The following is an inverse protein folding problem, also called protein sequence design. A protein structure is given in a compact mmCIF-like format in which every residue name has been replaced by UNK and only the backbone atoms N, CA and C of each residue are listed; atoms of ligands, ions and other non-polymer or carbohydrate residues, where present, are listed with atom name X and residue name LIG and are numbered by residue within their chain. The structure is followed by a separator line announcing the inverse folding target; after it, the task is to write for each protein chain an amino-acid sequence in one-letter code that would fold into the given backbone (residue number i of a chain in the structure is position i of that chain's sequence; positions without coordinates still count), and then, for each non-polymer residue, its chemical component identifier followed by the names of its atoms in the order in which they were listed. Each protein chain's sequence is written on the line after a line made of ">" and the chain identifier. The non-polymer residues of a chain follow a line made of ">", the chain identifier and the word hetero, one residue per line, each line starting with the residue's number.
data_IF_700894704029
#
_entry.id   IF_700894704029
#
_cell.length_a   1.000
_cell.length_b   1.000
_cell.length_c   1.000
_cell.angle_alpha   90.00
_cell.angle_beta   90.00
_cell.angle_gamma   90.00
#
_symmetry.space_group_name_H-M   'P 1'
#
loop_
_entity.id
_entity.type
_entity.pdbx_description
1 polymer ?
#
# COMPACT_ATOMS: atom_id res chain seq x y z
N UNK A 1 0.29 20.98 -22.85
CA UNK A 1 -0.77 19.86 -22.32
C UNK A 1 -1.79 19.59 -23.16
N UNK A 2 -2.20 18.83 -23.99
CA UNK A 2 -2.76 18.48 -24.64
C UNK A 2 -4.00 18.52 -23.62
N UNK A 3 -5.86 18.87 -24.07
CA UNK A 3 -6.67 18.52 -23.49
C UNK A 3 -7.38 17.80 -24.74
N UNK A 4 -8.18 15.94 -24.70
CA UNK A 4 -8.29 15.35 -25.60
C UNK A 4 -9.81 15.25 -25.40
N UNK A 5 -10.78 15.87 -25.57
CA UNK A 5 -12.27 15.07 -25.23
C UNK A 5 -12.71 14.10 -25.80
N UNK A 6 -13.11 12.67 -25.49
CA UNK A 6 -13.07 11.56 -25.39
C UNK A 6 -15.00 11.26 -25.38
N UNK A 7 -15.60 11.18 -26.44
CA UNK A 7 -17.19 10.99 -26.65
C UNK A 7 -16.93 8.89 -26.93
N UNK A 8 -16.11 8.29 -27.32
CA UNK A 8 -15.57 6.89 -27.54
C UNK A 8 -14.46 6.28 -26.77
N UNK A 9 -14.37 5.29 -26.76
CA UNK A 9 -13.94 4.38 -25.95
C UNK A 9 -12.62 3.90 -27.09
N UNK A 10 -12.66 4.01 -28.12
CA UNK A 10 -11.25 3.81 -28.93
C UNK A 10 -10.53 4.98 -29.14
N UNK A 11 -10.25 5.92 -28.16
CA UNK A 11 -9.21 6.57 -28.22
C UNK A 11 -7.59 5.94 -27.83
N UNK A 12 -6.20 6.38 -28.66
CA UNK A 12 -5.44 6.25 -28.83
C UNK A 12 -4.84 6.78 -27.36
N UNK A 13 -3.39 5.45 -26.43
CA UNK A 13 -3.39 6.29 -24.96
C UNK A 13 -4.82 6.13 -23.87
N UNK A 14 -5.56 5.61 -24.05
CA UNK A 14 -6.91 5.42 -22.87
C UNK A 14 -7.13 3.55 -22.32
N UNK A 15 -6.04 3.25 -22.72
CA UNK A 15 -5.33 1.54 -22.90
C UNK A 15 -5.28 1.53 -21.07
N UNK A 16 -4.66 2.12 -20.86
CA UNK A 16 -4.38 2.56 -19.11
C UNK A 16 -5.62 2.19 -18.38
N UNK A 17 -6.62 3.06 -18.78
CA UNK A 17 -7.60 3.41 -18.07
C UNK A 17 -8.70 2.60 -18.42
N UNK A 18 -8.99 1.19 -19.58
CA UNK A 18 -10.17 0.57 -19.83
C UNK A 18 -9.42 -1.02 -20.50
N UNK A 19 -8.36 -1.02 -20.91
CA UNK A 19 -8.64 -2.28 -21.58
C UNK A 19 -7.39 -3.24 -20.82
N UNK A 20 -6.25 -2.67 -20.16
CA UNK A 20 -5.40 -3.56 -19.37
C UNK A 20 -6.00 -3.83 -18.13
N UNK A 21 -5.21 -4.98 -17.73
CA UNK A 21 -5.47 -5.66 -16.02
C UNK A 21 -4.30 -5.26 -15.49
N UNK A 22 -4.52 -5.31 -14.11
CA UNK A 22 -3.56 -4.73 -13.06
C UNK A 22 -2.11 -5.50 -13.75
N UNK A 23 -2.31 -6.65 -13.88
CA UNK A 23 -0.97 -7.53 -14.69
C UNK A 23 -0.78 -6.95 -15.88
N UNK A 24 -0.80 -6.57 -16.49
CA UNK A 24 -0.65 -5.69 -17.71
C UNK A 24 0.05 -4.57 -17.65
N UNK A 25 -0.81 -3.35 -16.92
CA UNK A 25 -0.22 -2.61 -16.01
C UNK A 25 1.23 -2.77 -16.14
N UNK A 26 1.23 -3.72 -15.13
CA UNK A 26 2.63 -3.74 -14.01
C UNK A 26 3.78 -4.18 -15.45
N UNK A 27 3.13 -4.65 -16.83
CA UNK A 27 4.39 -5.42 -17.96
C UNK A 27 4.61 -4.30 -18.66
N UNK A 28 3.66 -3.04 -18.62
CA UNK A 28 3.72 -2.01 -19.34
C UNK A 28 5.29 -1.66 -19.59
N UNK A 29 5.83 -0.69 -20.42
CA UNK A 29 7.29 -0.51 -20.54
C UNK A 29 7.58 0.62 -18.87
N UNK A 30 8.19 0.23 -18.27
CA UNK A 30 8.70 0.42 -17.11
C UNK A 30 7.37 0.59 -16.05
N UNK A 31 6.36 -0.45 -16.36
CA UNK A 31 5.15 -0.82 -15.42
C UNK A 31 4.28 0.65 -15.33
N UNK A 32 3.01 0.30 -14.84
CA UNK A 32 2.24 1.17 -14.67
C UNK A 32 1.22 1.32 -13.69
N UNK A 33 0.53 2.06 -13.35
CA UNK A 33 -0.10 1.72 -11.72
C UNK A 33 -1.21 2.94 -12.18
N UNK A 34 -2.64 2.66 -11.33
CA UNK A 34 -3.29 4.04 -11.60
C UNK A 34 -3.42 4.63 -10.33
N UNK A 35 -3.68 5.48 -9.85
CA UNK A 35 -3.96 6.74 -8.61
C UNK A 35 -5.37 7.15 -9.24
N UNK A 36 -6.21 7.11 -8.03
CA UNK A 36 -7.57 7.73 -7.89
C UNK A 36 -8.05 8.93 -6.63
N UNK A 37 -8.41 9.74 -7.79
CA UNK A 37 -8.15 10.68 -6.72
C UNK A 37 -7.36 11.88 -6.66
N UNK A 38 -8.15 13.45 -6.27
CA UNK A 38 -6.88 14.69 -6.90
C UNK A 38 -5.83 14.41 -5.73
N UNK A 39 -6.82 13.92 -4.50
CA UNK A 39 -5.59 13.89 -3.13
C UNK A 39 -4.43 12.86 -3.23
N UNK A 40 -5.18 11.51 -3.80
CA UNK A 40 -4.28 10.61 -4.02
C UNK A 40 -2.71 10.74 -5.08
N UNK A 41 -3.30 11.14 -6.24
CA UNK A 41 -2.54 12.33 -7.05
C UNK A 41 -1.19 12.96 -6.74
N UNK A 42 -1.60 13.47 -5.70
CA UNK A 42 -1.23 14.83 -5.42
C UNK A 42 -0.11 13.98 -4.45
N UNK A 43 -0.41 13.09 -3.25
CA UNK A 43 0.52 12.59 -2.47
C UNK A 43 1.42 11.92 -3.45
N UNK A 44 1.15 11.01 -4.66
CA UNK A 44 2.22 10.20 -5.67
C UNK A 44 2.92 11.31 -5.80
N UNK A 45 2.75 12.24 -6.70
CA UNK A 45 3.43 13.23 -7.02
C UNK A 45 4.26 14.25 -6.30
N UNK A 46 4.07 14.55 -5.10
CA UNK A 46 5.01 14.74 -4.10
C UNK A 46 6.03 14.11 -3.54
N UNK A 47 5.79 12.07 -3.32
CA UNK A 47 6.68 11.13 -3.72
C UNK A 47 7.30 11.20 -4.93
N UNK A 48 7.64 11.64 -5.61
CA UNK A 48 8.28 11.69 -6.87
C UNK A 48 7.92 11.00 -7.93
N UNK A 49 6.45 10.37 -8.32
CA UNK A 49 6.24 9.57 -9.26
C UNK A 49 5.66 9.66 -10.19
N UNK A 50 5.86 10.13 -11.76
CA UNK A 50 6.12 10.01 -12.90
C UNK A 50 4.33 10.13 -13.22
N UNK A 51 3.38 11.06 -13.60
CA UNK A 51 2.72 10.91 -14.20
C UNK A 51 2.81 10.93 -16.59
N UNK A 52 2.01 9.85 -16.13
CA UNK A 52 2.03 9.32 -18.25
C UNK A 52 0.76 9.69 -18.57
N UNK A 53 -0.65 9.71 -17.97
CA UNK A 53 -1.81 9.61 -18.58
C UNK A 53 -3.08 10.30 -17.59
N UNK A 54 -3.79 11.09 -18.13
CA UNK A 54 -4.77 11.56 -16.91
C UNK A 54 -5.92 11.31 -17.60
N UNK A 55 -7.33 11.33 -16.81
CA UNK A 55 -8.21 10.99 -17.14
C UNK A 55 -9.48 11.36 -16.55
N UNK A 56 -10.50 12.28 -16.48
CA UNK A 56 -10.94 13.20 -15.93
C UNK A 56 -12.40 13.32 -16.71
N UNK A 57 -13.79 13.89 -15.39
CA UNK A 57 -14.54 14.07 -15.90
C UNK A 57 -14.43 15.84 -16.63
N UNK A 58 -15.42 16.31 -16.92
CA UNK A 58 -14.55 17.42 -17.89
C UNK A 58 -14.88 19.11 -16.88
N UNK A 59 -15.55 19.02 -15.53
CA UNK A 59 -15.93 19.62 -14.54
C UNK A 59 -14.74 19.63 -13.86
N UNK A 60 -14.13 18.68 -13.52
CA UNK A 60 -12.29 18.95 -12.79
C UNK A 60 -11.15 19.51 -13.30
N UNK A 61 -11.40 19.62 -14.28
CA UNK A 61 -10.20 20.41 -15.41
C UNK A 61 -10.04 21.88 -14.39
N UNK A 62 -10.89 22.24 -14.76
CA UNK A 62 -11.33 23.74 -13.71
C UNK A 62 -11.62 24.02 -12.37
N UNK A 63 -11.79 22.19 -11.71
CA UNK A 63 -12.46 22.38 -10.43
C UNK A 63 -11.65 21.41 -9.57
N UNK A 64 -11.75 20.87 -9.05
CA UNK A 64 -10.65 20.49 -7.86
C UNK A 64 -9.44 19.22 -8.65
N UNK A 65 -9.36 19.13 -9.06
CA UNK A 65 -8.40 18.18 -10.30
C UNK A 65 -7.15 19.02 -10.96
N UNK A 66 -7.43 20.91 -10.84
CA UNK A 66 -6.62 21.78 -11.46
C UNK A 66 -5.54 21.52 -11.34
N UNK A 67 -4.99 21.87 -9.67
CA UNK A 67 -3.89 21.87 -9.30
C UNK A 67 -3.13 20.53 -9.31
N UNK A 68 -3.44 19.70 -9.53
CA UNK A 68 -2.50 18.48 -10.03
C UNK A 68 -2.98 17.98 -11.14
N UNK A 69 -4.00 18.75 -12.20
CA UNK A 69 -3.37 18.62 -13.81
C UNK A 69 -2.47 19.36 -13.84
N UNK A 70 -2.17 20.75 -13.61
CA UNK A 70 -0.93 21.08 -13.83
C UNK A 70 0.35 21.06 -13.46
N UNK A 71 0.30 20.20 -12.50
CA UNK A 71 1.71 19.44 -11.74
C UNK A 71 2.12 18.35 -12.86
N UNK A 72 0.77 17.74 -13.43
CA UNK A 72 1.26 16.64 -14.44
C UNK A 72 2.30 17.11 -15.48
N UNK A 73 2.74 17.94 -15.74
CA UNK A 73 3.65 18.59 -17.08
C UNK A 73 2.61 18.51 -18.31
N UNK A 74 3.63 17.67 -19.44
CA UNK A 74 3.20 17.97 -20.58
C UNK A 74 2.52 16.42 -21.42
N UNK A 75 1.44 16.00 -20.32
CA UNK A 75 1.19 14.75 -20.63
C UNK A 75 -0.10 15.06 -21.26
N UNK A 76 -0.94 13.69 -21.66
CA UNK A 76 -2.06 13.67 -22.58
C UNK A 76 -3.10 13.61 -20.98
N UNK A 77 -4.23 14.99 -21.30
CA UNK A 77 -5.38 14.92 -20.57
C UNK A 77 -6.68 14.41 -21.18
N UNK A 78 -6.93 13.01 -20.56
CA UNK A 78 -8.39 12.73 -21.59
C UNK A 78 -9.59 13.25 -20.58
N UNK A 79 -10.52 13.43 -21.68
CA UNK A 79 -11.53 14.38 -20.85
C UNK A 79 -13.16 13.92 -21.16
N UNK A 80 -13.97 13.44 -20.75
CA UNK A 80 -15.40 12.97 -21.17
C UNK A 80 -16.39 13.06 -20.10
N UNK A 81 -17.81 12.96 -20.55
CA UNK A 81 -19.02 13.18 -20.04
C UNK A 81 -18.90 11.79 -18.99
N UNK A 82 -19.62 11.80 -17.61
CA UNK A 82 -19.75 10.61 -16.79
C UNK A 82 -19.57 9.17 -17.17
N UNK A 83 -21.04 9.58 -18.03
CA UNK A 83 -21.43 8.15 -18.86
C UNK A 83 -20.64 7.34 -19.47
N UNK A 84 -19.11 8.00 -20.38
CA UNK A 84 -18.72 7.56 -21.31
C UNK A 84 -17.41 7.26 -20.54
N UNK A 85 -16.81 7.90 -19.40
CA UNK A 85 -15.95 7.08 -18.10
C UNK A 85 -16.71 6.47 -17.63
N UNK A 86 -17.34 6.00 -16.98
CA UNK A 86 -18.26 5.18 -16.13
C UNK A 86 -18.35 3.61 -17.63
N UNK A 87 -18.54 3.56 -18.65
CA UNK A 87 -18.57 2.95 -19.85
C UNK A 87 -17.09 2.12 -20.42
N UNK A 88 -15.96 3.24 -19.97
CA UNK A 88 -14.92 2.93 -20.43
C UNK A 88 -13.85 2.05 -19.07
N UNK A 89 -14.12 2.97 -17.94
CA UNK A 89 -14.03 1.91 -16.75
C UNK A 89 -14.71 1.09 -16.49
N UNK A 90 -15.42 0.86 -16.60
CA UNK A 90 -16.21 -0.54 -16.10
C UNK A 90 -17.15 -0.31 -14.67
N UNK A 91 -17.22 0.83 -14.41
CA UNK A 91 -17.87 1.07 -13.42
C UNK A 91 -18.00 2.66 -12.88
N UNK A 92 -19.01 3.13 -12.25
CA UNK A 92 -19.09 4.63 -11.86
C UNK A 92 -17.76 5.13 -11.15
N UNK A 93 -17.07 6.27 -11.97
CA UNK A 93 -16.07 6.89 -11.47
C UNK A 93 -16.40 7.94 -9.75
N UNK A 94 -16.43 7.63 -8.55
CA UNK A 94 -16.72 8.06 -7.74
C UNK A 94 -16.16 9.28 -7.32
N UNK A 95 -15.00 9.67 -7.92
CA UNK A 95 -14.39 10.98 -7.60
C UNK A 95 -13.92 11.24 -8.95
N UNK A 96 -14.81 10.78 -9.75
CA UNK A 96 -14.17 11.31 -11.40
C UNK A 96 -12.79 11.51 -11.78
N UNK A 97 -11.75 10.88 -11.00
CA UNK A 97 -10.57 11.61 -11.68
C UNK A 97 -9.40 10.38 -11.31
N UNK A 98 -8.43 9.96 -12.29
CA UNK A 98 -7.47 8.94 -12.28
C UNK A 98 -6.38 9.60 -13.41
N UNK A 99 -5.12 8.93 -12.75
CA UNK A 99 -3.74 9.40 -13.43
C UNK A 99 -3.02 8.25 -13.59
N UNK A 100 -2.80 7.45 -14.88
CA UNK A 100 -1.88 6.36 -14.96
C UNK A 100 -0.75 7.21 -14.42
N UNK A 101 0.61 6.51 -13.53
CA UNK A 101 1.85 6.60 -13.23
C UNK A 101 2.79 6.06 -13.65
N UNK A 102 4.04 6.26 -13.71
CA UNK A 102 4.81 5.01 -13.77
C UNK A 102 5.35 4.79 -12.52
N UNK A 103 5.16 3.50 -12.66
CA UNK A 103 6.37 2.70 -11.63
C UNK A 103 7.84 3.04 -11.03
N UNK A 104 8.13 3.07 -10.31
CA UNK A 104 9.39 3.29 -9.77
C UNK A 104 10.69 1.99 -9.40
N UNK A 105 11.77 1.65 -9.83
CA UNK A 105 12.65 0.62 -9.45
C UNK A 105 12.72 0.56 -7.69
N UNK A 106 12.09 -0.48 -6.74
CA UNK A 106 11.96 0.03 -5.51
C UNK A 106 13.16 -0.65 -4.75
N UNK A 107 13.76 0.06 -3.79
CA UNK A 107 14.80 -0.26 -2.71
C UNK A 107 14.94 -1.54 -2.01
N UNK A 108 16.18 -1.83 -1.88
CA UNK A 108 15.94 -3.09 -1.41
C UNK A 108 15.84 -2.81 0.55
N UNK A 109 15.05 -3.99 1.05
CA UNK A 109 15.25 -4.14 2.11
C UNK A 109 16.31 -3.45 3.02
N UNK A 110 17.53 -4.07 2.83
CA UNK A 110 18.75 -3.50 3.54
C UNK A 110 18.75 -2.09 3.37
N UNK A 111 18.20 -1.50 2.44
CA UNK A 111 17.94 0.42 2.29
C UNK A 111 17.09 0.97 3.38
N UNK A 112 15.79 0.60 2.80
CA UNK A 112 14.54 1.06 3.63
C UNK A 112 14.72 0.59 5.53
N UNK A 113 15.20 -0.76 5.65
CA UNK A 113 15.55 -0.96 7.32
C UNK A 113 16.85 -0.49 8.12
N UNK A 114 17.61 -0.11 7.04
CA UNK A 114 18.97 0.34 7.96
C UNK A 114 18.47 1.23 9.08
N UNK A 115 18.12 2.14 9.10
CA UNK A 115 17.62 3.04 9.93
C UNK A 115 16.35 2.94 10.56
N UNK A 116 15.61 2.07 10.37
CA UNK A 116 14.25 1.65 10.78
C UNK A 116 14.18 1.02 12.30
N UNK A 117 13.26 1.34 13.09
CA UNK A 117 13.23 0.63 14.48
C UNK A 117 11.95 0.69 14.86
N UNK A 118 11.25 0.35 13.85
CA UNK A 118 9.81 -0.40 13.42
C UNK A 118 9.73 -0.50 11.96
N UNK A 119 9.23 -1.80 11.69
CA UNK A 119 8.84 -2.48 10.24
C UNK A 119 7.78 -3.45 11.04
N UNK A 120 7.13 -3.48 9.36
CA UNK A 120 6.33 -4.20 9.30
C UNK A 120 6.33 -4.93 8.11
N UNK A 121 5.80 -6.22 8.18
CA UNK A 121 5.92 -7.53 7.23
C UNK A 121 4.38 -7.85 6.92
N UNK A 122 4.43 -7.85 5.20
CA UNK A 122 3.32 -7.96 5.33
C UNK A 122 3.80 -9.67 4.26
N UNK A 123 3.38 -11.02 5.11
CA UNK A 123 3.40 -12.06 4.54
C UNK A 123 1.99 -13.10 4.17
N UNK A 124 2.08 -12.64 3.03
CA UNK A 124 0.46 -13.79 2.42
C UNK A 124 -0.50 -12.76 2.32
N UNK A 125 -0.75 -11.60 2.23
CA UNK A 125 -1.81 -11.20 2.59
C UNK A 125 -2.06 -10.61 1.39
N UNK A 126 -3.41 -11.45 0.62
CA UNK A 126 -3.57 -11.17 -0.64
C UNK A 126 -4.55 -10.47 -1.10
N UNK A 127 -5.15 -10.09 -0.15
CA UNK A 127 -6.36 -8.52 -0.26
C UNK A 127 -5.50 -7.43 -0.91
N UNK A 128 -6.28 -6.88 -1.60
CA UNK A 128 -5.28 -5.54 -1.93
C UNK A 128 -6.44 -4.50 -1.19
N UNK A 129 -7.54 -4.78 -0.13
CA UNK A 129 -7.65 -3.79 1.01
C UNK A 129 -7.58 -4.42 1.68
N UNK A 130 -6.71 -5.09 2.42
CA UNK A 130 -5.91 -5.05 3.70
C UNK A 130 -4.91 -4.55 3.55
N UNK A 131 -3.95 -5.13 2.08
CA UNK A 131 -2.90 -4.28 2.15
C UNK A 131 -2.72 -2.96 1.87
N UNK A 132 -3.94 -2.36 1.27
CA UNK A 132 -3.72 -0.91 1.22
C UNK A 132 -4.56 -0.17 2.86
N UNK A 133 -4.62 -1.17 3.81
CA UNK A 133 -5.52 -0.52 4.96
C UNK A 133 -3.97 -0.87 6.24
N UNK A 134 -3.28 -1.74 5.69
CA UNK A 134 -1.96 -2.20 6.28
C UNK A 134 -0.65 -1.28 6.31
N UNK A 135 -1.06 -0.71 4.94
CA UNK A 135 0.05 0.80 4.64
C UNK A 135 -0.53 1.94 5.25
N UNK A 136 -1.99 2.25 5.33
CA UNK A 136 -2.32 3.11 5.90
C UNK A 136 -2.12 3.31 7.25
N UNK A 137 -2.38 2.44 8.10
CA UNK A 137 -2.05 2.27 9.59
C UNK A 137 -0.77 2.45 9.45
N UNK A 138 0.18 1.70 8.95
CA UNK A 138 1.77 2.09 9.09
C UNK A 138 2.27 3.51 9.21
N UNK A 139 1.81 4.04 7.85
CA UNK A 139 1.55 5.38 7.74
C UNK A 139 1.55 6.51 9.02
N UNK A 140 0.20 6.58 9.50
CA UNK A 140 0.14 7.12 10.85
C UNK A 140 -0.09 6.61 11.99
N UNK A 141 0.76 5.79 12.34
CA UNK A 141 1.28 5.06 13.38
C UNK A 141 2.72 4.76 13.76
N UNK A 142 3.48 5.13 12.38
CA UNK A 142 4.96 5.43 12.94
C UNK A 142 5.75 4.19 12.54
N UNK A 143 5.29 3.67 12.00
CA UNK A 143 6.23 2.24 11.10
C UNK A 143 6.72 3.20 9.77
N UNK A 144 8.56 2.64 10.25
CA UNK A 144 9.81 3.15 9.54
C UNK A 144 9.50 2.70 7.98
N UNK A 145 9.23 0.86 7.81
CA UNK A 145 9.23 0.71 6.00
C UNK A 145 8.44 -0.57 6.15
N UNK A 146 7.85 -1.08 5.19
CA UNK A 146 7.06 -2.04 5.30
C UNK A 146 8.10 -3.01 4.07
N UNK A 147 7.87 -4.79 4.41
CA UNK A 147 8.75 -5.64 3.68
C UNK A 147 7.43 -6.45 3.21
N UNK A 148 7.70 -6.51 2.09
CA UNK A 148 6.31 -7.38 1.26
C UNK A 148 6.67 -8.30 0.91
N UNK A 149 6.03 -9.89 1.28
CA UNK A 149 6.33 -11.07 0.52
C UNK A 149 6.00 -11.05 -1.10
N UNK A 150 6.51 -11.82 -1.74
CA UNK A 150 6.08 -11.84 -3.12
C UNK A 150 4.25 -12.91 -3.23
N UNK A 151 4.21 -13.31 -2.25
CA UNK A 151 3.12 -14.01 -2.61
C UNK A 151 1.70 -13.22 -2.14
N UNK A 152 2.13 -11.80 -1.60
CA UNK A 152 0.97 -10.89 -0.90
C UNK A 152 0.92 -9.58 -2.28
N UNK A 153 -0.38 -9.49 -2.12
CA UNK A 153 -1.24 -8.30 -2.93
C UNK A 153 0.21 -7.22 -2.85
N UNK A 154 -0.15 -6.85 -4.24
CA UNK A 154 0.66 -5.24 -4.50
C UNK A 154 0.17 -4.46 -4.24
N UNK A 155 1.09 -3.22 -3.49
CA UNK A 155 0.88 -2.11 -2.99
C UNK A 155 0.74 -1.43 -4.00
N UNK A 156 0.81 -1.11 -5.19
CA UNK A 156 0.40 -0.41 -5.77
C UNK A 156 -0.42 -0.74 -7.19
N UNK A 157 -1.39 -2.17 -6.77
CA UNK A 157 -2.76 -2.41 -7.22
C UNK A 157 -3.42 -1.25 -6.87
N UNK A 158 -4.37 -0.77 -7.77
CA UNK A 158 -5.54 0.61 -7.74
C UNK A 158 -6.11 0.21 -6.59
N UNK A 159 -6.60 -0.56 -6.01
CA UNK A 159 -7.19 -1.03 -4.83
C UNK A 159 -6.74 -1.03 -3.47
N UNK A 160 -5.32 -0.88 -3.60
CA UNK A 160 -4.28 -0.69 -2.39
C UNK A 160 -3.75 0.58 -2.10
N UNK A 161 -3.81 1.26 -3.52
CA UNK A 161 -3.15 2.59 -3.45
C UNK A 161 -4.94 3.55 -2.96
N UNK A 162 -6.00 3.43 -3.67
CA UNK A 162 -7.16 3.93 -3.28
C UNK A 162 -7.59 3.44 -1.78
N UNK A 163 -7.32 2.59 -0.89
CA UNK A 163 -7.83 2.03 0.01
C UNK A 163 -6.94 2.81 1.48
N UNK A 164 -5.48 2.98 1.12
CA UNK A 164 -4.24 3.80 1.42
C UNK A 164 -4.54 4.62 1.74
N UNK A 165 -5.43 5.61 1.22
CA UNK A 165 -5.34 7.06 0.40
C UNK A 165 -3.92 7.79 0.29
N UNK A 166 -3.63 6.57 -0.48
CA UNK A 166 -1.90 7.44 -1.15
C UNK A 166 -0.84 7.43 -0.03
N UNK A 167 -1.18 6.47 1.45
CA UNK A 167 0.12 6.21 2.55
C UNK A 167 1.30 5.11 2.13
N UNK A 168 0.61 4.40 0.62
CA UNK A 168 1.23 3.24 0.21
C UNK A 168 2.75 4.44 -0.31
N UNK A 169 2.51 5.13 -1.01
CA UNK A 169 3.91 6.54 -1.14
C UNK A 169 4.68 7.27 -0.16
N UNK A 170 4.19 7.54 1.12
CA UNK A 170 4.60 7.76 2.32
C UNK A 170 5.40 6.74 3.02
N UNK A 171 5.31 6.12 3.20
CA UNK A 171 6.21 4.94 3.67
C UNK A 171 7.43 3.73 3.13
N UNK A 172 8.51 4.15 2.98
CA UNK A 172 9.30 2.60 1.99
C UNK A 172 9.25 1.49 1.81
N UNK A 173 9.23 0.53 1.27
CA UNK A 173 8.40 -0.31 0.94
C UNK A 173 9.43 -1.15 0.23
N UNK A 174 9.67 -2.43 0.11
CA UNK A 174 10.45 -3.42 -0.56
C UNK A 174 9.94 -4.91 -0.89
N UNK A 175 10.26 -5.68 -1.56
CA UNK A 175 9.49 -6.67 -1.95
C UNK A 175 10.90 -7.60 -0.94
N UNK A 176 10.48 -9.02 -0.69
CA UNK A 176 11.25 -10.02 -0.12
C UNK A 176 10.60 -10.98 -0.11
N UNK A 177 12.06 -12.23 -0.34
CA UNK A 177 11.22 -13.49 -0.59
C UNK A 177 12.01 -14.36 0.76
N UNK A 178 13.30 -13.55 1.53
CA UNK A 178 14.14 -13.72 2.61
C UNK A 178 14.15 -12.49 3.73
N UNK A 179 13.16 -12.06 3.83
CA UNK A 179 12.68 -10.59 5.27
C UNK A 179 13.79 -11.32 6.57
N UNK A 180 13.23 -12.52 6.80
CA UNK A 180 13.79 -12.69 8.11
C UNK A 180 15.41 -13.09 8.42
N UNK A 181 15.76 -13.64 7.25
CA UNK A 181 17.64 -13.14 7.28
C UNK A 181 17.95 -11.55 7.09
N UNK A 182 17.36 -10.89 5.71
CA UNK A 182 17.64 -9.56 5.81
C UNK A 182 17.64 -8.71 7.18
N UNK A 183 16.61 -8.93 7.98
CA UNK A 183 16.01 -8.53 9.08
C UNK A 183 17.14 -8.70 10.51
N UNK A 184 17.31 -9.89 10.09
CA UNK A 184 18.15 -10.01 11.09
C UNK A 184 19.75 -9.68 11.54
N UNK A 185 19.96 -9.85 10.02
CA UNK A 185 21.38 -8.82 9.79
C UNK A 185 21.37 -7.37 10.05
N UNK A 186 20.25 -7.25 9.79
CA UNK A 186 19.77 -5.10 10.37
C UNK A 186 20.17 -5.22 12.03
N UNK A 187 19.63 -6.46 12.78
CA UNK A 187 19.55 -6.45 14.26
C UNK A 187 17.93 -6.61 14.84
N UNK A 188 17.44 -6.45 13.65
CA UNK A 188 15.82 -6.71 14.49
C UNK A 188 15.39 -7.99 14.62
N UNK A 189 14.80 -8.14 15.85
CA UNK A 189 13.68 -8.95 16.52
C UNK A 189 12.56 -8.71 15.64
N UNK A 190 12.06 -10.05 15.56
CA UNK A 190 10.55 -10.39 15.09
C UNK A 190 9.58 -10.91 15.77
N UNK A 191 8.49 -10.49 15.48
CA UNK A 191 7.02 -10.52 16.19
C UNK A 191 5.97 -10.89 15.39
N UNK A 192 5.70 -12.25 15.23
CA UNK A 192 4.53 -12.79 14.57
C UNK A 192 3.32 -13.05 15.22
N UNK A 193 2.56 -11.86 14.34
CA UNK A 193 1.25 -12.22 15.05
C UNK A 193 0.22 -13.12 14.58
N UNK A 194 0.74 -14.75 15.78
CA UNK A 194 -0.11 -15.45 15.38
C UNK A 194 -0.60 -16.37 16.94
N UNK A 195 -1.54 -17.29 16.76
CA UNK A 195 -2.11 -17.69 17.97
C UNK A 195 -1.23 -19.07 17.85
N UNK A 196 -0.62 -19.14 18.79
CA UNK A 196 0.17 -20.24 19.44
C UNK A 196 -0.18 -20.24 20.92
N UNK A 197 0.43 -21.96 21.09
CA UNK A 197 0.41 -22.14 22.99
C UNK A 197 1.03 -21.14 23.81
N UNK A 198 2.66 -21.13 22.73
CA UNK A 198 3.90 -20.14 23.54
C UNK A 198 3.39 -18.88 23.37
N UNK A 199 2.48 -17.93 22.79
CA UNK A 199 2.31 -16.93 22.27
C UNK A 199 2.02 -15.80 23.45
N UNK A 200 3.11 -14.48 23.55
CA UNK A 200 3.11 -13.48 24.10
C UNK A 200 1.73 -12.86 24.44
N UNK A 201 1.17 -11.96 24.71
CA UNK A 201 0.62 -11.19 25.10
C UNK A 201 0.86 -9.66 24.00
N UNK A 202 0.18 -9.17 23.47
CA UNK A 202 0.65 -8.05 22.54
C UNK A 202 1.50 -6.45 23.04
N UNK A 203 0.50 -6.71 24.76
CA UNK A 203 1.34 -5.41 25.91
C UNK A 203 2.52 -5.88 26.60
N UNK A 204 3.05 -7.15 26.40
CA UNK A 204 4.23 -7.66 26.71
C UNK A 204 5.54 -6.80 26.55
N UNK A 205 6.10 -6.10 27.89
CA UNK A 205 7.17 -4.80 27.41
C UNK A 205 8.09 -5.53 27.12
N UNK A 206 8.52 -6.36 26.96
CA UNK A 206 9.71 -7.12 26.23
C UNK A 206 9.59 -6.36 24.89
N UNK A 207 8.11 -6.23 24.00
CA UNK A 207 7.98 -5.90 22.64
C UNK A 207 8.18 -4.64 22.67
N UNK A 208 7.61 -3.63 23.69
CA UNK A 208 8.33 -2.15 23.40
C UNK A 208 9.80 -1.87 23.78
N UNK A 209 10.30 -3.06 24.46
CA UNK A 209 11.61 -2.32 25.16
C UNK A 209 12.74 -3.12 24.14
N UNK A 210 12.19 -3.36 22.82
CA UNK A 210 13.14 -3.92 22.05
C UNK A 210 13.19 -2.76 20.88
N UNK A 211 14.68 -2.49 20.57
CA UNK A 211 15.35 -1.28 19.75
C UNK A 211 14.82 -1.19 18.52
N UNK A 212 14.99 -2.74 18.02
CA UNK A 212 14.39 -2.66 16.28
C UNK A 212 12.92 -4.13 16.70
N UNK A 213 12.21 -4.12 15.95
CA UNK A 213 11.11 -5.16 16.25
C UNK A 213 10.37 -4.77 14.90
N UNK A 214 10.44 -5.74 14.01
CA UNK A 214 9.56 -6.23 12.77
C UNK A 214 8.55 -7.08 13.36
N UNK A 215 6.65 -6.45 12.96
CA UNK A 215 5.90 -7.02 13.10
C UNK A 215 5.30 -7.66 11.91
N UNK A 216 5.12 -9.10 11.98
CA UNK A 216 5.17 -9.92 10.81
C UNK A 216 3.35 -10.23 11.07
N UNK A 217 3.15 -9.48 9.71
CA UNK A 217 0.96 -9.95 9.62
C UNK A 217 0.91 -10.65 8.76
N UNK A 218 0.11 -12.27 8.93
CA UNK A 218 -0.12 -12.64 8.10
C UNK A 218 -1.71 -13.26 7.26
N UNK A 219 -1.98 -13.39 6.73
CA UNK A 219 -3.18 -13.73 5.83
C UNK A 219 -4.28 -13.94 6.43
N UNK A 220 -5.47 -13.66 6.44
CA UNK A 220 -7.01 -14.52 7.06
C UNK A 220 -7.39 -15.60 6.45
N UNK A 221 -7.44 -16.25 7.74
CA UNK A 221 -7.28 -17.89 7.32
C UNK A 221 -6.46 -18.68 8.06
N UNK A 222 -6.07 -18.82 7.25
CA UNK A 222 -4.49 -19.70 7.43
C UNK A 222 -3.47 -19.17 8.45
N UNK A 223 -3.45 -17.70 8.38
CA UNK A 223 -2.20 -16.96 9.40
C UNK A 223 -1.11 -17.00 8.88
N UNK A 224 -0.37 -17.14 9.60
CA UNK A 224 1.38 -16.93 9.22
C UNK A 224 1.63 -18.38 8.82
N UNK A 225 2.38 -18.84 8.06
CA UNK A 225 2.98 -20.11 7.89
C UNK A 225 3.60 -20.87 9.07
N UNK A 226 3.54 -21.68 9.06
CA UNK A 226 3.85 -22.67 10.04
C UNK A 226 5.88 -22.10 10.49
N UNK A 227 6.70 -22.34 9.72
CA UNK A 227 7.85 -22.01 9.46
C UNK A 227 8.86 -20.20 9.67
N UNK A 228 7.77 -19.82 9.50
CA UNK A 228 7.77 -17.81 10.06
C UNK A 228 7.21 -17.84 11.48
N UNK A 229 6.38 -18.63 11.59
CA UNK A 229 6.15 -18.69 13.57
C UNK A 229 7.23 -19.15 14.27
N UNK A 230 7.56 -20.60 13.57
CA UNK A 230 8.83 -21.03 14.24
C UNK A 230 10.27 -19.99 13.85
N UNK A 231 10.28 -19.77 13.20
CA UNK A 231 11.47 -18.87 13.22
C UNK A 231 11.37 -17.35 13.51
N UNK A 232 10.42 -16.69 14.22
CA UNK A 232 10.28 -15.46 14.95
C UNK A 232 10.67 -15.76 16.03
N UNK A 233 11.00 -14.35 16.79
CA UNK A 233 12.27 -14.36 17.90
C UNK A 233 10.59 -14.09 19.31
N UNK A 234 9.29 -14.11 18.38
CA UNK A 234 8.41 -14.04 19.91
C UNK A 234 6.92 -14.10 18.57
N UNK A 235 6.14 -14.96 19.26
CA UNK A 235 4.88 -15.61 19.10
C UNK A 235 4.05 -14.10 19.43
N UNK A 236 3.17 -13.74 18.69
CA UNK A 236 2.22 -12.43 19.93
C UNK A 236 0.85 -12.87 19.57
N UNK A 237 0.24 -12.79 20.56
CA UNK A 237 -1.34 -12.76 20.22
C UNK A 237 -1.97 -11.41 20.47
N UNK A 238 -3.09 -11.12 20.39
CA UNK A 238 -3.50 -9.77 20.64
C UNK A 238 -4.76 -10.37 21.82
N UNK A 239 -5.05 -10.32 22.65
CA UNK A 239 -6.04 -10.63 23.74
C UNK A 239 -7.40 -10.61 23.29
N UNK A 240 -8.42 -11.89 23.37
CA UNK A 240 -9.90 -10.96 22.50
C UNK A 240 -10.44 -12.06 23.63
N UNK A 241 -11.41 -11.16 23.62
CA UNK A 241 -12.69 -11.72 24.67
C UNK A 241 -14.06 -12.21 23.89
N UNK A 242 -15.05 -12.93 24.46
CA UNK A 242 -16.82 -13.47 24.05
C UNK A 242 -15.82 -14.49 23.05
N UNK A 243 -14.86 -15.43 23.08
CA UNK A 243 -14.75 -16.50 22.49
C UNK A 243 -14.13 -16.01 20.57
N UNK A 244 -13.63 -14.85 20.69
CA UNK A 244 -13.67 -14.26 19.38
C UNK A 244 -12.13 -14.75 19.10
N UNK A 245 -11.66 -15.39 17.81
CA UNK A 245 -10.41 -15.71 17.37
C UNK A 245 -9.34 -15.20 17.29
N UNK A 246 -9.80 -14.34 16.38
CA UNK A 246 -8.89 -13.32 15.20
C UNK A 246 -9.61 -11.74 15.08
N UNK A 247 -8.80 -10.97 14.42
CA UNK A 247 -9.51 -9.84 14.01
C UNK A 247 -9.10 -9.43 12.82
N UNK A 248 -9.21 -9.36 11.92
CA UNK A 248 -8.78 -8.77 10.18
C UNK A 248 -7.78 -8.27 10.57
N UNK A 249 -7.04 -8.91 9.47
CA UNK A 249 -5.57 -8.73 9.52
C UNK A 249 -4.99 -6.65 9.63
N UNK A 250 -5.85 -6.38 8.71
CA UNK A 250 -5.96 -4.53 8.78
C UNK A 250 -6.40 -3.84 9.97
N UNK A 251 -7.42 -4.12 10.82
CA UNK A 251 -7.59 -3.99 12.08
C UNK A 251 -6.68 -4.52 13.19
N UNK A 252 -6.26 -5.81 12.92
CA UNK A 252 -4.87 -6.49 13.70
C UNK A 252 -3.43 -5.59 14.00
N UNK A 253 -2.97 -4.97 12.41
CA UNK A 253 -2.29 -4.51 12.50
C UNK A 253 -1.79 -2.98 12.72
N UNK A 254 -3.23 -2.11 12.82
CA UNK A 254 -3.88 -1.05 13.23
C UNK A 254 -3.10 -1.16 15.04
N UNK A 255 -3.69 -2.50 15.50
CA UNK A 255 -3.82 -2.83 16.81
C UNK A 255 -2.41 -2.53 17.62
N UNK A 256 -1.70 -3.68 16.72
CA UNK A 256 -0.22 -4.06 17.00
C UNK A 256 0.98 -2.88 16.67
N UNK A 257 0.30 -1.63 15.35
CA UNK A 257 1.52 -0.83 15.17
C UNK A 257 1.00 0.38 16.00
N UNK A 258 0.02 0.41 17.13
CA UNK A 258 -0.36 1.34 18.09
C UNK A 258 0.33 1.00 19.72
N UNK A 259 0.44 -0.26 19.71
CA UNK A 259 0.64 -0.83 20.86
C UNK A 259 2.55 -0.87 21.00
N UNK A 260 2.82 -1.14 19.81
CA UNK A 260 4.01 -1.57 19.35
C UNK A 260 5.31 0.12 19.00
N UNK A 261 4.79 1.04 18.72
CA UNK A 261 4.92 2.28 18.26
C UNK A 261 6.05 2.41 19.17
N UNK A 262 7.28 3.57 18.38
CA UNK A 262 8.44 4.05 19.78
C UNK A 262 7.14 5.73 20.10
N UNK A 263 7.42 5.99 21.55
CA UNK A 263 6.65 6.65 22.08
C UNK A 263 7.36 8.66 21.45
N UNK A 264 7.38 8.75 20.19
CA UNK A 264 8.08 9.63 19.59
C UNK A 264 6.77 10.62 18.68
N UNK A 265 5.55 10.20 18.98
CA UNK A 265 4.31 11.34 18.67
C UNK A 265 4.64 12.59 19.66
N UNK A 266 5.52 13.32 19.66
CA UNK A 266 5.15 14.52 20.13
C UNK A 266 4.66 15.46 18.64
N UNK A 267 3.14 15.87 19.18
CA UNK A 267 2.25 16.62 18.50
C UNK A 267 2.07 18.23 18.35
#
# INVERSE_FOLDING_TARGET
>A
MPIIKIDTLSVPGLDAFSSLTERQLKRCDGGLFIAESPKVIKVALDAGYEPVAFLCEERHVEGDARDVISRCGDIDVFVGERKVLASLTGYDLTRGVLCAMRRRPLPSVMDICRNAARVAVINGVVDNTNVGAIFRSAAALGIDAVVVTSNSGDPLNRRSVRVSMGSVFLVPWAWSSDYNEELRKLGFKTAAMALADQSVSLDDARLKAENKLAIIMGTEGDGLPQKAVEEADYVVRIPMMHNVDSLNVAAASAVAFWELRRDKCSF
#
